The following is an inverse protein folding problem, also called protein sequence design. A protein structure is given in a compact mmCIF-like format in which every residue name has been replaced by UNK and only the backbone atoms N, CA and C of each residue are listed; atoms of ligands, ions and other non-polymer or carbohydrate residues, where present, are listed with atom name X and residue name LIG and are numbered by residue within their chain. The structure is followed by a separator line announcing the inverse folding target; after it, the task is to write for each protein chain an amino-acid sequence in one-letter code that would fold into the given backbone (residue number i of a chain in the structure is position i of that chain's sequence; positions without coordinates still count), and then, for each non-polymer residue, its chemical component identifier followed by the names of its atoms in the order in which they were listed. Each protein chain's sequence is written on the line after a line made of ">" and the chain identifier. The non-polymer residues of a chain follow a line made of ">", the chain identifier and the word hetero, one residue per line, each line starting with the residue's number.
data_IF_557561147769
#
_entry.id   IF_557561147769
#
_cell.length_a   1.000
_cell.length_b   1.000
_cell.length_c   1.000
_cell.angle_alpha   90.00
_cell.angle_beta   90.00
_cell.angle_gamma   90.00
#
_symmetry.space_group_name_H-M   'P 1'
#
loop_
_entity.id
_entity.type
_entity.pdbx_description
1 polymer ?
#
# COMPACT_ATOMS: atom_id res chain seq x y z
N UNK A 1 -39.05 -2.52 -14.09
CA UNK A 1 -38.76 -1.14 -13.81
C UNK A 1 -38.14 -1.04 -12.44
N UNK A 2 -38.65 -1.44 -11.28
CA UNK A 2 -38.98 -1.39 -10.07
C UNK A 2 -37.89 -2.64 -9.43
N UNK A 3 -37.92 -3.41 -9.67
CA UNK A 3 -36.96 -4.15 -9.58
C UNK A 3 -35.30 -4.30 -9.85
N UNK A 4 -35.13 -3.56 -11.01
CA UNK A 4 -33.87 -2.92 -11.33
C UNK A 4 -33.28 -1.99 -10.64
N UNK A 5 -33.90 -0.74 -10.66
CA UNK A 5 -33.62 0.15 -9.45
C UNK A 5 -33.28 -0.40 -8.33
N UNK A 6 -33.91 -1.38 -7.48
CA UNK A 6 -33.55 -1.41 -6.30
C UNK A 6 -31.89 -2.30 -6.26
N UNK A 7 -32.07 -3.47 -7.08
CA UNK A 7 -30.54 -4.08 -7.94
C UNK A 7 -29.29 -3.04 -7.99
N UNK A 8 -29.73 -1.87 -8.74
CA UNK A 8 -28.63 -0.60 -8.77
C UNK A 8 -28.49 -0.18 -7.55
N UNK A 9 -29.02 0.55 -6.84
CA UNK A 9 -29.23 0.57 -5.32
C UNK A 9 -28.67 0.00 -4.50
N UNK A 10 -28.54 -0.91 -4.90
CA UNK A 10 -27.93 -2.40 -3.83
C UNK A 10 -26.51 -2.27 -4.11
N UNK A 11 -26.22 -2.74 -5.12
CA UNK A 11 -24.81 -2.71 -6.10
C UNK A 11 -23.84 -1.43 -5.87
N UNK A 12 -24.68 0.07 -6.20
CA UNK A 12 -23.93 0.72 -5.53
C UNK A 12 -23.75 1.31 -4.13
N UNK A 13 -24.86 0.74 -3.03
CA UNK A 13 -24.33 0.71 -1.43
C UNK A 13 -23.12 -0.01 -1.45
N UNK A 14 -22.98 -1.40 -1.92
CA UNK A 14 -22.01 -2.48 -2.21
C UNK A 14 -20.50 -1.88 -2.41
N UNK A 15 -20.59 -1.04 -3.61
CA UNK A 15 -19.63 -0.61 -4.33
C UNK A 15 -18.50 0.68 -3.02
N UNK A 16 -19.96 1.35 -2.84
CA UNK A 16 -19.29 2.89 -1.78
C UNK A 16 -18.88 1.83 -0.74
N UNK A 17 -19.25 1.03 0.10
CA UNK A 17 -18.82 0.08 1.02
C UNK A 17 -17.58 -0.21 0.67
N UNK A 18 -16.87 -1.38 -0.34
CA UNK A 18 -15.81 -1.46 -0.72
C UNK A 18 -14.91 -0.13 -1.32
N UNK A 19 -15.38 0.88 -1.37
CA UNK A 19 -14.40 2.22 -1.47
C UNK A 19 -14.06 2.23 -0.44
N UNK A 20 -14.60 2.92 0.87
CA UNK A 20 -14.96 3.22 1.99
C UNK A 20 -13.45 2.60 2.70
N UNK A 21 -13.76 1.19 2.65
CA UNK A 21 -12.54 -0.40 2.94
C UNK A 21 -11.27 0.19 2.25
N UNK A 22 -11.82 0.54 1.15
CA UNK A 22 -10.05 0.32 -0.19
C UNK A 22 -9.61 1.57 0.77
N UNK A 23 -10.41 2.35 0.81
CA UNK A 23 -9.58 4.15 0.97
C UNK A 23 -8.69 3.96 2.42
N UNK A 24 -9.79 3.04 3.08
CA UNK A 24 -9.43 3.08 5.12
C UNK A 24 -7.99 2.18 5.09
N UNK A 25 -7.90 1.19 4.17
CA UNK A 25 -6.73 0.61 3.84
C UNK A 25 -5.35 0.70 3.30
N UNK A 26 -5.86 1.67 2.41
CA UNK A 26 -4.54 2.40 1.57
C UNK A 26 -3.76 3.31 2.75
N UNK A 27 -4.75 4.38 3.29
CA UNK A 27 -4.43 5.01 4.20
C UNK A 27 -3.57 4.12 5.46
N UNK A 28 -3.90 3.34 5.78
CA UNK A 28 -3.45 2.25 7.09
C UNK A 28 -1.71 2.17 6.70
N UNK A 29 -2.16 1.27 5.45
CA UNK A 29 -0.78 0.65 4.26
C UNK A 29 -0.09 1.96 4.14
N UNK A 30 -0.08 3.07 3.77
CA UNK A 30 0.93 4.12 4.03
C UNK A 30 1.86 4.17 5.21
N UNK A 31 1.14 3.93 6.67
CA UNK A 31 1.70 4.16 7.57
C UNK A 31 2.45 2.96 7.53
N UNK A 32 2.02 1.89 7.57
CA UNK A 32 3.38 0.48 7.87
C UNK A 32 4.62 0.95 6.80
N UNK A 33 4.05 0.88 5.47
CA UNK A 33 4.79 1.31 4.94
C UNK A 33 5.91 2.56 5.19
N UNK A 34 5.60 3.51 5.26
CA UNK A 34 6.73 4.64 6.01
C UNK A 34 7.22 3.97 7.36
N UNK A 35 6.83 3.50 8.30
CA UNK A 35 7.04 2.62 9.46
C UNK A 35 8.03 1.88 9.38
N UNK A 36 7.64 1.19 7.93
CA UNK A 36 8.92 -0.06 7.39
C UNK A 36 10.46 0.83 7.19
N UNK A 37 10.11 1.57 6.04
CA UNK A 37 11.33 2.23 5.65
C UNK A 37 12.01 3.35 6.70
N UNK A 38 11.18 4.29 7.50
CA UNK A 38 12.03 4.76 8.07
C UNK A 38 12.48 3.81 9.40
N UNK A 39 11.96 2.39 9.70
CA UNK A 39 13.37 1.82 10.18
C UNK A 39 14.15 1.09 9.50
N UNK A 40 14.58 0.94 8.38
CA UNK A 40 15.38 0.29 7.66
C UNK A 40 16.24 1.86 7.43
N UNK A 41 16.31 3.16 7.28
CA UNK A 41 17.03 4.55 7.04
C UNK A 41 17.61 4.28 8.57
N UNK A 42 16.92 4.71 9.56
CA UNK A 42 17.30 4.87 11.34
C UNK A 42 18.19 3.65 11.41
N UNK A 43 18.01 2.13 11.60
CA UNK A 43 18.98 1.30 11.80
C UNK A 43 20.33 1.49 11.85
N UNK A 44 21.14 2.34 10.39
CA UNK A 44 22.25 2.11 9.90
C UNK A 44 22.84 3.14 10.84
N UNK A 45 22.28 4.56 10.77
CA UNK A 45 22.59 5.52 11.18
C UNK A 45 22.70 5.40 13.14
N UNK A 46 21.45 4.78 13.50
CA UNK A 46 21.47 4.66 15.13
C UNK A 46 22.78 3.67 15.93
N UNK A 47 22.76 2.51 14.77
CA UNK A 47 23.28 1.60 14.76
C UNK A 47 25.18 1.71 14.91
N UNK A 48 25.48 2.80 14.07
CA UNK A 48 26.77 3.65 13.96
C UNK A 48 27.03 4.99 14.61
N UNK A 49 26.15 4.60 16.12
CA UNK A 49 25.83 5.42 16.75
C UNK A 49 26.13 6.93 16.65
N UNK A 50 25.73 7.64 15.37
CA UNK A 50 26.51 8.77 15.02
C UNK A 50 25.12 10.11 15.64
N UNK A 51 24.14 9.72 15.57
CA UNK A 51 22.98 10.41 16.24
C UNK A 51 22.04 9.79 17.41
N UNK A 52 21.70 10.82 17.94
CA UNK A 52 20.88 10.20 18.96
C UNK A 52 19.55 9.80 18.61
N UNK A 53 18.62 8.71 19.13
CA UNK A 53 17.09 8.09 18.45
C UNK A 53 16.55 9.38 18.62
N UNK A 54 16.25 10.05 18.70
CA UNK A 54 15.29 11.68 18.98
C UNK A 54 15.38 12.63 17.42
N UNK A 55 16.63 12.76 17.14
CA UNK A 55 16.76 13.46 15.40
C UNK A 55 17.33 12.47 14.26
N UNK A 56 17.41 11.09 14.47
CA UNK A 56 17.20 9.83 13.83
C UNK A 56 16.11 9.91 13.30
N UNK A 57 14.94 9.68 13.96
CA UNK A 57 13.55 9.02 14.05
C UNK A 57 12.97 10.67 13.37
N UNK A 58 13.10 11.54 13.83
CA UNK A 58 12.81 13.13 12.98
C UNK A 58 13.03 13.57 11.62
N UNK A 59 14.20 12.86 11.45
CA UNK A 59 14.99 13.24 9.72
C UNK A 59 14.37 12.27 9.03
N UNK A 60 14.71 11.09 9.40
CA UNK A 60 13.98 9.55 8.58
C UNK A 60 12.56 9.75 8.31
N UNK A 61 11.94 10.64 9.10
CA UNK A 61 10.25 10.89 9.18
C UNK A 61 9.85 11.64 8.21
N UNK A 62 10.60 13.25 8.30
CA UNK A 62 10.65 14.09 7.18
C UNK A 62 11.54 13.46 6.00
N UNK A 63 12.14 12.80 5.69
CA UNK A 63 12.52 12.53 4.81
C UNK A 63 12.35 11.27 3.75
N UNK A 64 11.25 10.81 4.54
CA UNK A 64 9.94 10.08 3.88
C UNK A 64 8.96 10.60 3.37
N UNK A 65 8.29 11.05 4.39
CA UNK A 65 7.70 12.47 3.50
C UNK A 65 7.96 13.12 2.34
N UNK A 66 9.26 13.69 2.69
CA UNK A 66 9.63 14.44 1.23
C UNK A 66 9.84 13.58 -0.11
N UNK A 67 10.48 12.28 0.16
CA UNK A 67 10.98 11.55 -0.54
C UNK A 67 9.06 10.98 -1.40
N UNK A 68 8.21 10.98 -0.65
CA UNK A 68 7.08 10.38 -1.17
C UNK A 68 6.49 11.09 -1.89
N UNK A 69 6.44 12.56 -1.71
CA UNK A 69 6.37 13.85 -2.42
C UNK A 69 6.36 13.94 -3.93
N UNK A 70 8.01 13.60 -4.25
CA UNK A 70 8.92 13.58 -5.00
C UNK A 70 8.79 12.24 -6.04
N UNK A 71 7.89 11.13 -5.35
CA UNK A 71 8.48 9.57 -6.36
C UNK A 71 7.48 9.94 -7.08
N UNK A 72 6.47 9.92 -7.59
CA UNK A 72 5.21 10.70 -8.82
C UNK A 72 5.81 10.11 -10.04
N UNK A 73 7.34 10.66 -10.63
CA UNK A 73 7.69 9.95 -11.79
C UNK A 73 8.60 8.71 -11.48
N UNK A 74 8.78 8.09 -10.45
CA UNK A 74 9.45 7.01 -9.86
C UNK A 74 7.92 5.37 -10.43
N UNK A 75 7.17 6.10 -9.53
CA UNK A 75 5.94 5.01 -9.28
C UNK A 75 5.34 5.01 -10.85
N UNK A 76 5.16 6.29 -11.58
CA UNK A 76 4.68 6.45 -12.99
C UNK A 76 5.79 5.00 -14.02
N UNK A 77 6.82 5.14 -13.39
CA UNK A 77 7.63 4.21 -14.43
C UNK A 77 7.11 2.70 -13.61
N UNK A 78 7.13 2.50 -12.48
CA UNK A 78 7.36 1.04 -12.04
C UNK A 78 5.83 0.90 -12.06
N UNK A 79 4.82 1.38 -11.99
CA UNK A 79 3.77 0.94 -12.39
C UNK A 79 3.44 0.46 -13.95
N UNK A 80 4.01 1.23 -14.65
CA UNK A 80 3.92 0.62 -16.67
C UNK A 80 4.10 -0.79 -16.92
N UNK A 81 5.30 -1.22 -16.02
CA UNK A 81 5.97 -2.20 -16.12
C UNK A 81 4.79 -3.81 -15.48
N UNK A 82 4.18 -3.63 -14.35
CA UNK A 82 3.84 -4.29 -13.25
C UNK A 82 2.21 -4.58 -13.54
N UNK A 83 1.21 -3.42 -13.24
CA UNK A 83 0.21 -3.15 -13.29
C UNK A 83 -0.62 -2.43 -14.27
N UNK A 84 -1.27 -2.80 -15.30
CA UNK A 84 -2.10 -1.89 -16.25
C UNK A 84 -3.25 -1.90 -15.88
N UNK A 85 -4.39 -0.74 -15.24
CA UNK A 85 -5.49 -0.65 -14.46
C UNK A 85 -6.48 -0.18 -15.42
N UNK A 86 -6.08 -0.26 -16.92
CA UNK A 86 -6.91 -0.09 -17.51
C UNK A 86 -7.53 -1.63 -18.36
N UNK A 87 -7.16 -2.76 -17.90
CA UNK A 87 -7.26 -4.08 -18.20
C UNK A 87 -8.18 -4.71 -17.51
N UNK A 88 -8.76 -3.78 -16.55
CA UNK A 88 -9.83 -4.41 -15.74
C UNK A 88 -11.02 -3.74 -15.56
N UNK A 89 -12.12 -4.28 -15.09
CA UNK A 89 -13.38 -4.02 -14.88
C UNK A 89 -13.42 -2.85 -13.53
N UNK A 90 -14.32 -2.09 -13.33
CA UNK A 90 -14.16 -1.33 -11.97
C UNK A 90 -13.83 -2.44 -10.80
N UNK A 91 -15.14 -3.39 -10.95
CA UNK A 91 -14.83 -4.40 -9.71
C UNK A 91 -13.72 -4.96 -9.56
N UNK A 92 -12.87 -5.58 -10.85
CA UNK A 92 -11.75 -6.46 -10.59
C UNK A 92 -11.24 -5.25 -10.04
N UNK A 93 -10.59 -4.33 -10.06
CA UNK A 93 -10.12 -3.55 -9.93
C UNK A 93 -10.10 -3.23 -8.41
N UNK A 94 -11.44 -2.84 -8.20
CA UNK A 94 -11.68 -2.39 -6.23
C UNK A 94 -10.76 -3.79 -5.95
N UNK A 95 -11.40 -5.10 -6.43
CA UNK A 95 -10.94 -6.48 -5.72
C UNK A 95 -9.28 -6.43 -5.62
N UNK A 96 -8.51 -6.21 -6.42
CA UNK A 96 -6.95 -6.01 -6.35
C UNK A 96 -7.02 -5.23 -5.43
N UNK A 97 -7.34 -3.67 -5.97
CA UNK A 97 -6.66 -3.04 -4.78
C UNK A 97 -6.89 -3.18 -3.14
N UNK A 98 -7.67 -3.57 -2.74
CA UNK A 98 -8.43 -3.95 -1.34
C UNK A 98 -7.62 -5.31 -1.16
N UNK A 99 -7.37 -6.65 -1.72
CA UNK A 99 -7.05 -7.52 -1.37
C UNK A 99 -5.40 -7.31 -1.26
N UNK A 100 -4.73 -6.12 -1.91
CA UNK A 100 -3.26 -5.61 -2.11
C UNK A 100 -2.96 -5.09 -0.72
N UNK A 101 -3.63 -4.18 -0.25
CA UNK A 101 -3.53 -3.36 0.83
C UNK A 101 -3.61 -4.18 1.82
N UNK A 102 -4.63 -4.82 1.73
CA UNK A 102 -4.85 -5.83 2.79
C UNK A 102 -3.58 -6.73 3.49
N UNK A 103 -3.28 -7.66 2.12
CA UNK A 103 -1.99 -8.36 2.65
C UNK A 103 -0.96 -7.64 2.90
N UNK A 104 -0.39 -6.43 2.33
CA UNK A 104 0.49 -5.63 2.73
C UNK A 104 0.66 -5.23 3.80
N UNK A 105 -0.06 -4.63 4.28
CA UNK A 105 -0.83 -3.96 5.56
C UNK A 105 -0.43 -5.46 6.79
N UNK A 106 -1.00 -6.62 6.42
CA UNK A 106 -0.85 -7.52 7.43
C UNK A 106 0.69 -7.57 7.70
N UNK A 107 1.05 -8.30 6.20
CA UNK A 107 2.64 -8.49 6.20
C UNK A 107 3.71 -7.35 6.94
N UNK A 108 3.35 -6.20 6.38
CA UNK A 108 4.32 -5.34 7.05
C UNK A 108 4.04 -5.25 8.45
N UNK A 109 3.02 -4.98 9.01
CA UNK A 109 2.74 -5.15 10.54
C UNK A 109 3.04 -6.51 11.02
N UNK A 110 3.18 -7.52 10.38
CA UNK A 110 3.73 -9.01 11.30
C UNK A 110 5.35 -8.98 11.09
N UNK A 111 5.95 -8.24 10.29
CA UNK A 111 7.13 -8.49 10.18
C UNK A 111 7.81 -7.18 11.10
N UNK A 112 7.06 -5.59 11.31
CA UNK A 112 7.44 -4.91 11.60
C UNK A 112 6.96 -5.30 13.42
N UNK A 113 6.65 -6.29 13.73
CA UNK A 113 6.15 -6.99 15.43
C UNK A 113 7.55 -7.93 15.41
N UNK A 114 7.96 -8.25 14.82
CA UNK A 114 9.09 -8.82 14.66
C UNK A 114 10.59 -8.27 14.86
N UNK A 115 10.32 -6.67 14.25
CA UNK A 115 11.54 -6.01 14.09
C UNK A 115 12.32 -6.63 12.89
N UNK A 116 12.02 -6.96 11.33
CA UNK A 116 12.50 -7.23 10.49
C UNK A 116 11.60 -6.25 9.26
N UNK A 117 13.16 -5.99 8.96
CA UNK A 117 13.11 -5.00 7.38
C UNK A 117 12.74 -5.63 6.54
N UNK A 118 11.51 -5.56 6.04
CA UNK A 118 10.91 -5.80 4.29
C UNK A 118 11.12 -5.24 3.21
N UNK A 119 11.10 -5.55 2.04
CA UNK A 119 11.08 -5.10 1.12
C UNK A 119 9.70 -4.69 0.69
N UNK A 120 9.18 -3.30 0.83
CA UNK A 120 7.76 -3.31 -0.27
C UNK A 120 7.78 -3.09 -1.48
N UNK A 121 8.53 -2.63 -2.24
CA UNK A 121 8.58 -2.95 -3.10
C UNK A 121 8.39 -4.69 -4.03
N UNK A 122 9.04 -5.37 -2.98
CA UNK A 122 9.05 -7.16 -3.44
C UNK A 122 7.61 -7.31 -2.89
N UNK A 123 7.03 -6.98 -2.08
CA UNK A 123 5.44 -7.22 -1.41
C UNK A 123 4.43 -7.06 -2.48
N UNK A 124 4.55 -5.74 -2.85
CA UNK A 124 3.78 -5.28 -3.96
C UNK A 124 3.67 -5.94 -5.30
N UNK A 125 5.09 -5.80 -6.08
CA UNK A 125 5.24 -7.13 -7.21
C UNK A 125 4.75 -8.67 -7.36
N UNK A 126 4.90 -9.16 -5.53
CA UNK A 126 3.98 -10.17 -5.45
C UNK A 126 2.47 -10.99 -5.77
N UNK A 127 2.63 -9.37 -4.70
CA UNK A 127 0.58 -9.36 -4.59
C UNK A 127 0.02 -8.98 -5.21
N UNK A 128 0.52 -8.03 -6.42
CA UNK A 128 -0.21 -7.68 -7.52
C UNK A 128 0.28 -8.52 -8.46
N UNK A 129 0.76 -9.59 -8.66
CA UNK A 129 0.88 -10.70 -9.12
C UNK A 129 0.30 -12.25 -8.71
N UNK A 130 -0.25 -12.06 -7.49
CA UNK A 130 -1.34 -12.84 -7.06
C UNK A 130 -2.28 -12.69 -6.91
N UNK A 131 -2.81 -11.13 -7.23
CA UNK A 131 -3.97 -10.99 -7.46
C UNK A 131 -4.48 -11.30 -9.48
N UNK A 132 -3.55 -10.59 -9.83
CA UNK A 132 -3.60 -10.87 -11.48
C UNK A 132 -3.72 -12.63 -11.93
N UNK A 133 -3.22 -13.79 -11.03
CA UNK A 133 -4.20 -14.82 -11.08
C UNK A 133 -5.51 -15.55 -10.54
N UNK A 134 -5.65 -14.37 -9.82
CA UNK A 134 -7.04 -14.68 -9.26
C UNK A 134 -8.53 -14.74 -9.79
N UNK A 135 -8.08 -13.27 -10.93
CA UNK A 135 -9.03 -12.76 -11.53
C UNK A 135 -9.10 -12.68 -13.28
N UNK A 136 -8.06 -13.87 -13.17
CA UNK A 136 -7.79 -14.46 -14.72
C UNK A 136 -9.21 -15.44 -14.85
#
# INVERSE_FOLDING_TARGET
>A
MIPLLAEAAVAGSFLYGCLVLGVGMLLWDTVEVGRNDAVNLTNAVYGARILSRRVVVAVAGVGVVLGATFASGVIETARKGIFDPTMLTLEQALAVYASVYLVDTILLYSYSAYGMPVSTTACLVFELLGASFAIR
#
